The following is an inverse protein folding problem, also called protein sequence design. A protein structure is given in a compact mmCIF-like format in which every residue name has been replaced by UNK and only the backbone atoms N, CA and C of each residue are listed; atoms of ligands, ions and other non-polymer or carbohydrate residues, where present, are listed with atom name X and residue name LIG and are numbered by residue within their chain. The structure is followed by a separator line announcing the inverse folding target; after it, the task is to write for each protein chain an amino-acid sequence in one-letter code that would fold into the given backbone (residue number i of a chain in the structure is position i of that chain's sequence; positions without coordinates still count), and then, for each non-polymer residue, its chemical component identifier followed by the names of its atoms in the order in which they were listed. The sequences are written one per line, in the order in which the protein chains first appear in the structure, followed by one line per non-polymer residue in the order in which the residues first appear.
data_IF_704249391728
#
_entry.id   IF_704249391728
#
_cell.length_a   1.000
_cell.length_b   1.000
_cell.length_c   1.000
_cell.angle_alpha   90.00
_cell.angle_beta   90.00
_cell.angle_gamma   90.00
#
_symmetry.space_group_name_H-M   'P 1'
#
loop_
_entity.id
_entity.type
_entity.pdbx_description
1 polymer ?
#
# COMPACT_ATOMS: atom_id res chain seq x y z
N UNK A 1 8.31 12.51 -1.25
CA UNK A 1 7.72 12.55 -1.98
C UNK A 1 8.11 13.19 -3.43
N UNK A 2 8.86 12.96 -4.48
CA UNK A 2 9.11 13.31 -5.68
C UNK A 2 8.02 12.57 -6.89
N UNK A 3 7.33 13.78 -7.64
CA UNK A 3 6.88 12.82 -9.20
C UNK A 3 7.71 14.53 -9.77
N UNK A 4 8.42 13.46 -11.48
CA UNK A 4 8.30 14.68 -12.34
C UNK A 4 7.53 15.46 -12.33
N UNK A 5 8.05 16.83 -12.67
CA UNK A 5 6.92 18.28 -12.83
C UNK A 5 6.86 18.08 -14.04
N UNK A 6 7.89 17.87 -14.87
CA UNK A 6 8.31 18.49 -16.54
C UNK A 6 7.23 17.10 -17.12
N UNK A 7 6.94 15.78 -16.49
CA UNK A 7 6.36 14.63 -17.00
C UNK A 7 5.01 14.81 -17.03
N UNK A 8 4.20 15.43 -15.64
CA UNK A 8 3.20 15.47 -15.39
C UNK A 8 2.43 16.65 -15.06
N UNK A 9 1.38 16.75 -15.75
CA UNK A 9 0.51 18.30 -15.11
C UNK A 9 0.24 18.05 -13.74
N UNK A 10 -0.16 19.57 -13.03
CA UNK A 10 -0.58 19.17 -12.10
C UNK A 10 -1.88 18.87 -11.42
N UNK A 11 -2.89 18.36 -12.50
CA UNK A 11 -4.12 17.74 -12.29
C UNK A 11 -3.57 15.89 -11.86
N UNK A 12 -2.82 15.86 -13.25
CA UNK A 12 -2.22 14.19 -13.06
C UNK A 12 -1.38 13.99 -11.48
N UNK A 13 -0.45 14.65 -11.82
CA UNK A 13 -0.08 14.64 -10.28
C UNK A 13 -0.94 14.56 -8.77
N UNK A 14 -2.12 14.94 -9.15
CA UNK A 14 -3.06 14.93 -8.02
C UNK A 14 -3.38 13.97 -8.00
N UNK A 15 -4.45 13.09 -9.24
CA UNK A 15 -4.58 11.45 -9.66
C UNK A 15 -3.30 10.71 -9.04
N UNK A 16 -2.13 11.15 -8.92
CA UNK A 16 -1.15 9.94 -8.97
C UNK A 16 -0.90 9.58 -7.55
N UNK A 17 -1.36 10.72 -6.56
CA UNK A 17 -0.86 10.47 -5.32
C UNK A 17 -2.27 10.48 -4.94
N UNK A 18 -3.78 10.35 -5.42
CA UNK A 18 -4.81 9.49 -4.82
C UNK A 18 -4.72 8.00 -5.42
N UNK A 19 -4.08 8.04 -6.51
CA UNK A 19 -4.56 6.50 -6.92
C UNK A 19 -2.97 5.74 -5.89
N UNK A 20 -2.20 6.18 -5.59
CA UNK A 20 -0.91 5.80 -4.42
C UNK A 20 -1.68 5.57 -2.70
N UNK A 21 -2.03 6.92 -2.49
CA UNK A 21 -2.77 6.29 -1.41
C UNK A 21 -4.12 5.80 -1.35
N UNK A 22 -4.95 5.15 -2.49
CA UNK A 22 -5.97 3.93 -2.36
C UNK A 22 -4.79 2.83 -2.43
N UNK A 23 -4.05 2.79 -3.00
CA UNK A 23 -3.47 1.33 -3.68
C UNK A 23 -2.24 1.54 -1.59
N UNK A 24 -2.20 2.17 -0.93
CA UNK A 24 -2.05 2.09 0.37
C UNK A 24 -2.33 1.43 1.22
N UNK A 25 -4.00 2.23 1.41
CA UNK A 25 -4.91 1.62 1.73
C UNK A 25 -5.91 0.15 1.97
N UNK A 26 -5.40 -0.17 0.70
CA UNK A 26 -5.82 -1.59 -0.02
C UNK A 26 -5.08 -2.49 0.68
N UNK A 27 -3.87 -2.53 0.61
CA UNK A 27 -2.34 -3.04 1.19
C UNK A 27 -2.45 -3.26 2.83
N UNK A 28 -3.04 -2.14 3.28
CA UNK A 28 -2.46 -1.88 4.54
C UNK A 28 -4.09 -2.68 5.14
N UNK A 29 -4.92 -2.34 4.47
CA UNK A 29 -6.27 -3.52 4.74
C UNK A 29 -6.08 -5.04 5.00
N UNK A 30 -5.43 -5.50 4.02
CA UNK A 30 -5.15 -6.76 3.63
C UNK A 30 -3.98 -7.48 4.78
N UNK A 31 -3.18 -6.74 5.28
CA UNK A 31 -2.44 -6.69 5.99
C UNK A 31 -2.94 -6.90 7.77
N UNK A 32 -3.85 -5.78 7.74
CA UNK A 32 -4.45 -5.97 8.88
C UNK A 32 -5.48 -6.88 8.87
N UNK A 33 -6.37 -7.53 8.05
CA UNK A 33 -6.79 -8.89 7.60
C UNK A 33 -6.08 -10.24 8.02
N UNK A 34 -4.76 -10.08 7.93
CA UNK A 34 -3.99 -11.08 8.24
C UNK A 34 -3.57 -11.00 9.63
N UNK A 35 -3.33 -9.80 10.04
CA UNK A 35 -3.72 -9.54 11.85
C UNK A 35 -4.14 -10.25 12.51
N UNK A 36 -5.55 -9.63 12.39
CA UNK A 36 -7.00 -9.70 12.84
C UNK A 36 -7.26 -11.25 12.54
N UNK A 37 -6.79 -12.12 12.05
CA UNK A 37 -6.91 -13.45 12.09
C UNK A 37 -6.38 -14.34 13.25
N UNK A 38 -4.55 -13.42 13.25
CA UNK A 38 -4.60 -13.82 14.59
C UNK A 38 -4.77 -13.54 15.58
N UNK A 39 -5.56 -12.51 16.13
CA UNK A 39 -6.54 -11.89 17.07
C UNK A 39 -7.91 -13.58 17.06
N UNK A 40 -7.89 -13.85 16.04
CA UNK A 40 -9.59 -15.03 16.15
C UNK A 40 -8.47 -16.23 16.50
N UNK A 41 -7.21 -16.66 16.25
CA UNK A 41 -6.65 -17.84 16.89
C UNK A 41 -6.12 -17.74 18.20
N UNK A 42 -5.60 -16.58 18.49
CA UNK A 42 -5.52 -16.40 19.93
C UNK A 42 -6.80 -16.44 20.84
N UNK A 43 -7.67 -15.77 20.64
CA UNK A 43 -9.43 -16.27 21.18
C UNK A 43 -9.92 -17.85 21.12
N UNK A 44 -9.14 -18.64 20.19
CA UNK A 44 -9.19 -19.94 20.06
C UNK A 44 -8.31 -20.57 20.39
N UNK A 45 -7.19 -19.74 21.61
CA UNK A 45 -6.20 -20.92 21.97
C UNK A 45 -5.49 -21.15 21.18
N UNK A 46 -5.30 -21.01 19.91
CA UNK A 46 -4.28 -21.63 18.88
C UNK A 46 -2.99 -21.47 18.98
N UNK A 47 -2.85 -19.95 19.64
CA UNK A 47 -1.44 -19.20 19.68
C UNK A 47 -1.90 -18.63 21.11
N UNK A 48 -0.86 -18.41 22.13
CA UNK A 48 -0.66 -17.72 23.09
C UNK A 48 -0.36 -16.08 23.09
N UNK A 49 -0.70 -15.60 24.30
CA UNK A 49 -0.30 -14.23 24.33
C UNK A 49 0.81 -13.70 23.89
N UNK A 50 2.08 -14.41 24.04
CA UNK A 50 3.74 -13.76 24.15
C UNK A 50 3.34 -14.00 22.41
N UNK A 51 3.04 -15.44 21.61
CA UNK A 51 3.09 -15.35 20.21
C UNK A 51 1.90 -14.30 19.52
N UNK A 52 1.24 -13.41 19.94
CA UNK A 52 0.32 -12.63 19.69
C UNK A 52 1.17 -11.68 19.42
N UNK A 53 1.60 -11.26 20.34
CA UNK A 53 2.27 -10.11 20.74
C UNK A 53 3.50 -9.80 20.29
N UNK A 54 4.15 -11.11 19.80
CA UNK A 54 5.57 -11.03 18.87
C UNK A 54 5.21 -10.72 17.13
N UNK A 55 3.27 -10.96 16.95
CA UNK A 55 2.86 -11.07 15.56
C UNK A 55 2.71 -9.49 15.18
N UNK A 56 2.21 -8.72 16.32
CA UNK A 56 1.72 -7.57 16.68
C UNK A 56 2.97 -6.61 16.22
N UNK A 57 4.41 -7.03 16.74
CA UNK A 57 5.61 -6.14 16.91
C UNK A 57 6.18 -6.19 15.61
N UNK A 58 6.05 -7.49 14.87
CA UNK A 58 6.24 -7.92 13.61
C UNK A 58 5.77 -7.27 12.44
N UNK A 59 4.26 -7.02 12.66
CA UNK A 59 3.50 -6.02 11.42
C UNK A 59 3.78 -5.11 11.80
N UNK A 60 4.30 -4.18 13.04
CA UNK A 60 3.97 -2.77 13.22
C UNK A 60 5.65 -2.21 12.52
N UNK A 61 6.57 -3.33 12.86
CA UNK A 61 8.29 -2.95 12.12
C UNK A 61 8.24 -3.52 11.32
N UNK A 62 7.77 -4.50 10.60
CA UNK A 62 8.40 -4.89 9.65
C UNK A 62 6.76 -4.59 8.73
N UNK A 63 5.72 -5.01 8.32
CA UNK A 63 4.89 -5.12 6.99
C UNK A 63 4.15 -3.40 6.98
N UNK A 64 3.79 -2.68 8.33
CA UNK A 64 3.05 -1.38 8.29
C UNK A 64 4.44 -0.43 7.94
N UNK A 65 5.21 -0.18 8.68
CA UNK A 65 6.16 0.39 8.36
C UNK A 65 6.79 -0.08 6.83
N UNK A 66 7.21 -0.42 6.56
CA UNK A 66 7.75 -1.06 5.27
C UNK A 66 6.66 -0.49 3.97
N UNK A 67 5.57 -0.93 4.28
CA UNK A 67 4.40 0.24 3.39
C UNK A 67 4.10 1.42 3.71
N UNK A 68 4.10 1.93 5.09
CA UNK A 68 4.43 3.40 5.17
C UNK A 68 5.60 3.96 4.15
N UNK A 69 6.98 3.25 4.40
CA UNK A 69 8.25 4.00 4.08
C UNK A 69 7.70 3.91 2.38
N UNK A 70 7.03 2.63 1.38
CA UNK A 70 6.95 2.30 0.31
C UNK A 70 6.34 3.62 -0.18
N UNK A 71 4.96 3.65 0.63
CA UNK A 71 4.00 4.69 -0.11
C UNK A 71 4.01 6.16 0.23
N UNK A 72 4.62 6.36 1.85
CA UNK A 72 4.41 7.84 2.33
C UNK A 72 5.87 8.47 1.70
N UNK A 73 6.64 7.83 2.30
CA UNK A 73 7.77 7.94 2.18
C UNK A 73 8.80 8.04 0.78
N UNK A 74 8.06 7.27 -0.11
CA UNK A 74 8.76 6.47 -1.39
C UNK A 74 8.45 7.88 -2.81
N UNK A 75 8.64 7.25 -3.68
CA UNK A 75 8.48 7.86 -5.16
C UNK A 75 7.03 7.18 -5.61
N UNK A 76 6.29 8.44 -5.34
CA UNK A 76 4.86 8.24 -6.15
C UNK A 76 4.71 7.62 -7.16
N UNK A 77 5.61 8.03 -8.06
CA UNK A 77 5.27 7.17 -9.25
C UNK A 77 5.85 6.11 -9.77
N UNK A 78 6.93 5.91 -8.60
CA UNK A 78 7.61 4.02 -8.81
C UNK A 78 6.09 3.38 -7.51
N UNK A 79 5.70 4.09 -6.80
CA UNK A 79 4.47 3.66 -6.16
C UNK A 79 3.41 3.26 -7.00
N UNK A 80 2.78 4.24 -8.03
CA UNK A 80 1.50 4.17 -8.24
C UNK A 80 2.08 2.65 -10.06
N UNK A 81 2.99 2.61 -9.87
CA UNK A 81 3.54 1.57 -11.54
C UNK A 81 3.34 0.45 -10.79
N UNK A 82 4.04 0.48 -9.39
CA UNK A 82 3.93 -1.20 -8.67
C UNK A 82 2.57 -1.36 -8.52
N UNK A 83 1.34 -0.21 -7.73
CA UNK A 83 0.32 -0.69 -7.77
C UNK A 83 -0.83 -0.89 -8.92
N UNK A 84 -0.28 -0.61 -10.13
CA UNK A 84 -0.79 -1.52 -11.21
C UNK A 84 -0.56 -2.35 -11.57
N UNK A 85 0.78 -2.46 -11.62
CA UNK A 85 1.34 -3.97 -11.99
C UNK A 85 1.10 -5.29 -11.52
N UNK A 86 0.54 -4.78 -10.21
CA UNK A 86 0.13 -5.94 -9.18
C UNK A 86 -0.74 -6.33 -9.14
N UNK A 87 -1.42 -5.17 -9.62
CA UNK A 87 -3.29 -5.27 -10.01
C UNK A 87 -4.01 -4.97 -8.31
N UNK A 88 -3.06 -4.50 -7.80
CA UNK A 88 -3.73 -3.27 -6.55
C UNK A 88 -4.93 -2.21 -6.73
N UNK A 89 -4.34 -1.72 -7.80
CA UNK A 89 -4.99 -0.36 -8.97
C UNK A 89 -5.23 -1.62 -10.26
N UNK A 90 -6.80 -1.39 -10.36
CA UNK A 90 -6.98 -1.90 -12.16
C UNK A 90 -6.56 -0.97 -13.03
N UNK A 91 -6.33 -1.45 -14.22
CA UNK A 91 -6.10 -0.32 -15.40
C UNK A 91 -7.12 0.85 -15.59
N UNK A 92 -8.50 0.17 -15.32
CA UNK A 92 -10.06 0.80 -15.40
C UNK A 92 -10.26 2.13 -14.50
N UNK A 93 -9.52 1.51 -13.63
CA UNK A 93 -9.66 2.60 -12.70
C UNK A 93 -8.27 4.06 -12.53
N UNK A 94 -7.70 3.98 -13.66
CA UNK A 94 -6.40 4.60 -14.12
C UNK A 94 -6.67 5.38 -15.51
N UNK A 95 -6.77 7.19 -15.55
CA UNK A 95 -7.09 7.48 -17.04
C UNK A 95 -6.06 6.97 -18.05
N UNK A 96 -6.41 6.57 -19.04
CA UNK A 96 -5.24 6.13 -20.09
C UNK A 96 -4.18 7.25 -20.61
N UNK A 97 -4.12 8.30 -20.39
CA UNK A 97 -3.12 9.39 -20.45
C UNK A 97 -1.99 9.19 -19.09
N UNK A 98 -2.53 9.02 -18.02
CA UNK A 98 -1.47 8.63 -16.82
C UNK A 98 -1.05 6.81 -17.05
N UNK A 99 -1.84 5.83 -17.58
CA UNK A 99 -1.58 4.77 -17.73
C UNK A 99 -0.41 4.50 -19.20
N UNK A 100 -0.04 5.49 -20.62
CA UNK A 100 0.50 5.84 -21.26
C UNK A 100 1.86 6.26 -20.05
N UNK A 101 1.55 7.29 -19.84
CA UNK A 101 2.99 7.87 -19.16
C UNK A 101 3.70 7.03 -18.53
N UNK A 102 3.04 6.00 -17.40
CA UNK A 102 3.52 5.20 -16.60
C UNK A 102 4.23 3.71 -17.18
N UNK A 103 3.95 3.55 -18.20
CA UNK A 103 5.01 2.47 -19.35
C UNK A 103 6.19 2.84 -19.68
#
# INVERSE_FOLDING_TARGET
MSINKEHFTKSERKELRRLVGVAYERELAKALEALEESFRQWRKNKINTFELSDIIHKFHNGVARDLWSFYEAGHTELSARHAITEGIILETEVSPVILEKLK
#
